data_IF_903356700122
#
_entry.id   IF_903356700122
#
_cell.length_a   1.000
_cell.length_b   1.000
_cell.length_c   1.000
_cell.angle_alpha   90.00
_cell.angle_beta   90.00
_cell.angle_gamma   90.00
#
_symmetry.space_group_name_H-M   'P 1'
#
loop_
_entity.id
_entity.type
_entity.pdbx_description
1 polymer ?
#
# COMPACT_ATOMS: atom_id res chain seq x y z
N UNK A 1 -74.55 30.63 -5.28
CA UNK A 1 -73.52 31.77 -5.15
C UNK A 1 -72.78 31.23 -4.30
N UNK A 2 -71.44 31.75 -4.71
CA UNK A 2 -70.22 31.72 -4.85
C UNK A 2 -69.20 29.98 -4.15
N UNK A 3 -68.54 29.77 -5.37
CA UNK A 3 -67.06 29.94 -5.69
C UNK A 3 -66.36 29.08 -5.25
N UNK A 4 -65.86 28.20 -5.90
CA UNK A 4 -64.18 27.59 -5.94
C UNK A 4 -63.40 27.33 -4.95
N UNK A 5 -62.99 26.11 -4.55
CA UNK A 5 -61.13 26.16 -4.64
C UNK A 5 -60.75 24.67 -5.26
N UNK A 6 -59.98 24.53 -5.92
CA UNK A 6 -59.35 23.74 -6.27
C UNK A 6 -57.90 23.30 -5.60
N UNK A 7 -58.17 22.24 -4.74
CA UNK A 7 -56.83 21.44 -3.98
C UNK A 7 -55.96 20.56 -5.18
N UNK A 8 -55.10 21.25 -5.98
CA UNK A 8 -53.72 20.12 -6.83
C UNK A 8 -52.94 20.33 -5.73
N UNK A 9 -53.10 18.62 -5.88
CA UNK A 9 -52.37 17.31 -4.81
C UNK A 9 -51.23 17.35 -5.89
N UNK A 10 -49.45 17.96 -5.41
CA UNK A 10 -48.53 17.92 -6.20
C UNK A 10 -48.29 16.19 -5.79
N UNK A 11 -47.56 15.85 -6.88
CA UNK A 11 -46.86 14.36 -7.19
C UNK A 11 -45.29 14.73 -6.33
N UNK A 12 -44.93 13.85 -5.54
CA UNK A 12 -43.30 14.02 -5.86
C UNK A 12 -42.44 13.61 -6.50
N UNK A 13 -41.45 15.03 -6.82
CA UNK A 13 -40.12 14.82 -7.71
C UNK A 13 -39.38 13.74 -6.85
N UNK A 14 -39.21 12.54 -7.21
CA UNK A 14 -37.82 11.63 -6.75
C UNK A 14 -37.19 12.55 -7.17
N UNK A 15 -36.29 13.50 -6.85
CA UNK A 15 -34.74 13.89 -7.04
C UNK A 15 -33.49 12.27 -6.83
N UNK A 16 -33.60 11.40 -8.25
CA UNK A 16 -32.35 10.62 -7.89
C UNK A 16 -30.78 11.47 -8.19
N UNK A 17 -30.79 11.31 -6.93
CA UNK A 17 -29.14 12.14 -6.49
C UNK A 17 -28.15 10.91 -6.66
N UNK A 18 -27.71 10.87 -8.39
CA UNK A 18 -26.50 10.19 -8.35
C UNK A 18 -25.20 10.34 -7.94
N UNK A 19 -25.29 9.60 -6.84
CA UNK A 19 -23.74 9.73 -5.97
C UNK A 19 -22.79 9.06 -7.02
N UNK A 20 -22.34 9.43 -7.80
CA UNK A 20 -20.93 9.38 -8.17
C UNK A 20 -19.94 8.44 -7.22
N UNK A 21 -20.48 7.21 -6.86
CA UNK A 21 -19.22 6.92 -6.18
C UNK A 21 -17.97 6.57 -7.20
N UNK A 22 -17.40 7.11 -7.07
CA UNK A 22 -15.90 6.70 -7.90
C UNK A 22 -15.54 5.09 -7.19
N UNK A 23 -15.91 4.02 -7.56
CA UNK A 23 -15.27 2.95 -7.33
C UNK A 23 -13.38 3.31 -7.40
N UNK A 24 -12.96 2.99 -5.69
CA UNK A 24 -11.69 2.58 -5.88
C UNK A 24 -10.99 2.08 -7.40
N UNK A 25 -9.90 2.11 -7.90
CA UNK A 25 -9.30 1.03 -8.38
C UNK A 25 -9.50 -0.13 -7.96
N UNK A 26 -9.43 -1.13 -8.49
CA UNK A 26 -9.76 -2.54 -7.96
C UNK A 26 -8.34 -3.51 -8.50
N UNK A 27 -7.84 -4.34 -8.37
CA UNK A 27 -7.00 -5.51 -8.27
C UNK A 27 -7.52 -6.62 -7.62
N UNK A 28 -7.55 -7.87 -8.55
CA UNK A 28 -7.40 -9.22 -7.96
C UNK A 28 -6.54 -9.80 -7.28
N UNK A 29 -6.60 -9.49 -6.25
CA UNK A 29 -5.93 -10.56 -4.74
C UNK A 29 -6.09 -11.86 -4.83
N UNK A 30 -4.93 -12.25 -5.06
CA UNK A 30 -4.01 -13.90 -4.95
C UNK A 30 -4.19 -14.18 -3.81
N UNK A 31 -3.97 -13.47 -2.66
CA UNK A 31 -4.10 -14.23 -0.68
C UNK A 31 -4.92 -12.76 -0.31
N UNK A 32 -5.99 -14.08 0.47
CA UNK A 32 -6.95 -12.91 1.29
C UNK A 32 -8.41 -13.55 1.32
N UNK A 33 -8.76 -15.05 1.32
CA UNK A 33 -9.86 -14.74 2.06
C UNK A 33 -9.64 -15.52 3.39
N UNK A 34 -9.61 -14.43 4.21
CA UNK A 34 -9.65 -14.86 5.86
C UNK A 34 -9.18 -13.31 6.71
N UNK A 35 -8.73 -12.70 5.97
CA UNK A 35 -8.39 -11.01 7.28
C UNK A 35 -8.96 -9.54 6.20
N UNK A 36 -9.37 -8.64 7.38
CA UNK A 36 -9.72 -7.80 6.68
C UNK A 36 -8.99 -6.39 6.18
N UNK A 37 -7.94 -6.84 5.97
CA UNK A 37 -6.37 -6.30 5.80
C UNK A 37 -5.90 -6.96 4.38
N UNK A 38 -5.47 -6.09 3.64
CA UNK A 38 -4.66 -7.05 2.10
C UNK A 38 -3.49 -7.58 2.43
N UNK A 39 -2.55 -7.40 3.54
CA UNK A 39 -1.63 -8.03 3.90
C UNK A 39 -1.70 -9.06 4.62
N UNK A 40 -0.79 -10.06 4.30
CA UNK A 40 -0.44 -12.10 5.13
C UNK A 40 0.61 -11.70 6.17
N UNK A 41 0.30 -11.97 7.08
CA UNK A 41 1.58 -11.79 7.95
C UNK A 41 2.40 -13.48 8.06
N UNK A 42 3.60 -13.29 8.09
CA UNK A 42 4.57 -14.47 8.28
C UNK A 42 5.54 -14.05 9.22
N UNK A 43 5.39 -14.68 10.62
CA UNK A 43 6.29 -14.43 11.48
C UNK A 43 7.46 -15.11 11.43
N UNK A 44 8.32 -14.58 11.52
CA UNK A 44 10.12 -15.57 11.33
C UNK A 44 10.49 -16.70 12.50
N UNK A 45 9.46 -16.14 13.51
CA UNK A 45 9.97 -17.43 15.03
C UNK A 45 8.96 -18.48 15.09
N UNK A 46 7.93 -18.39 14.09
CA UNK A 46 6.66 -19.96 13.42
C UNK A 46 7.23 -20.61 12.65
N UNK A 47 7.33 -22.03 12.94
CA UNK A 47 8.27 -22.84 12.93
C UNK A 47 7.55 -23.34 11.38
N UNK A 48 6.69 -23.08 10.87
CA UNK A 48 6.30 -23.43 9.71
C UNK A 48 6.01 -22.44 8.57
N UNK A 49 6.74 -21.38 9.07
CA UNK A 49 6.78 -20.27 8.34
C UNK A 49 7.84 -20.54 6.90
N UNK A 50 7.49 -20.92 5.59
CA UNK A 50 8.35 -21.34 4.92
C UNK A 50 9.96 -20.30 4.30
N UNK A 51 10.78 -20.90 4.68
CA UNK A 51 12.29 -20.48 4.22
C UNK A 51 12.66 -18.94 5.02
N UNK A 52 11.61 -18.27 6.01
CA UNK A 52 11.70 -17.45 7.04
C UNK A 52 12.40 -17.77 8.58
N UNK A 53 13.76 -18.00 8.38
CA UNK A 53 13.90 -18.38 9.26
C UNK A 53 14.61 -17.78 10.95
N UNK A 54 14.60 -16.27 10.63
CA UNK A 54 14.96 -15.80 11.72
C UNK A 54 14.09 -15.10 13.00
N UNK A 55 14.23 -15.96 13.82
CA UNK A 55 13.66 -15.57 15.01
C UNK A 55 12.81 -14.13 15.50
N UNK A 56 13.87 -13.28 14.84
CA UNK A 56 13.80 -12.05 15.57
C UNK A 56 13.23 -10.87 13.99
N UNK A 57 12.42 -11.66 13.32
CA UNK A 57 11.69 -11.10 11.89
C UNK A 57 10.17 -11.29 12.00
N UNK A 58 10.18 -10.25 10.82
CA UNK A 58 8.60 -10.33 10.44
C UNK A 58 8.33 -9.99 9.18
N UNK A 59 7.65 -11.23 8.16
CA UNK A 59 7.46 -10.68 6.88
C UNK A 59 5.58 -10.30 6.59
N UNK A 60 5.59 -9.07 5.73
CA UNK A 60 4.44 -9.45 5.40
C UNK A 60 3.87 -9.45 4.36
N UNK A 61 3.07 -10.28 3.62
CA UNK A 61 2.69 -9.85 1.80
C UNK A 61 1.63 -9.13 1.69
N UNK A 62 1.63 -8.38 0.89
CA UNK A 62 0.61 -8.18 -0.71
C UNK A 62 0.97 -8.93 -1.77
N UNK A 63 -0.30 -10.04 -2.13
CA UNK A 63 0.09 -10.86 -3.81
C UNK A 63 -1.14 -10.71 -3.99
N UNK A 64 -1.37 -10.11 -5.64
CA UNK A 64 -1.49 -9.85 -6.48
C UNK A 64 -1.96 -9.95 -7.96
N UNK A 65 -2.49 -10.40 -8.85
CA UNK A 65 -2.09 -10.08 -10.66
C UNK A 65 -1.96 -8.77 -10.99
N UNK A 66 -1.52 -8.46 -11.06
CA UNK A 66 -0.87 -7.23 -11.84
C UNK A 66 -1.84 -6.64 -13.05
N UNK A 67 -1.67 -7.85 -13.71
CA UNK A 67 -3.10 -7.25 -14.90
C UNK A 67 -4.07 -7.70 -14.59
N UNK A 68 -4.62 -8.20 -13.11
CA UNK A 68 -6.26 -7.99 -13.05
C UNK A 68 -6.31 -6.29 -12.31
N UNK A 69 -7.58 -5.75 -12.99
CA UNK A 69 -8.62 -4.57 -12.50
C UNK A 69 -7.37 -3.44 -13.27
N UNK A 70 -8.11 -2.07 -12.97
CA UNK A 70 -8.31 -0.91 -13.62
C UNK A 70 -7.02 0.22 -12.55
N UNK A 71 -5.90 0.04 -12.50
CA UNK A 71 -5.11 0.47 -11.64
C UNK A 71 -3.49 0.70 -12.87
N UNK A 72 -3.00 2.13 -12.37
CA UNK A 72 -1.93 2.63 -13.40
C UNK A 72 -0.65 2.17 -12.36
N UNK A 73 -1.39 2.20 -10.80
CA UNK A 73 0.11 2.89 -9.75
C UNK A 73 -0.50 1.83 -8.04
N UNK A 74 0.44 1.81 -7.34
CA UNK A 74 0.21 1.42 -6.09
C UNK A 74 0.67 2.84 -5.43
N UNK A 75 -0.14 3.74 -4.31
CA UNK A 75 0.61 4.34 -3.55
C UNK A 75 0.66 3.23 -2.23
N UNK A 76 1.85 2.92 -1.51
CA UNK A 76 2.16 2.76 -0.57
C UNK A 76 2.06 3.92 0.90
N UNK A 77 1.96 3.89 2.17
CA UNK A 77 1.92 5.46 3.14
C UNK A 77 2.46 4.24 4.20
N UNK A 78 3.15 4.83 4.87
CA UNK A 78 4.00 4.17 6.05
C UNK A 78 4.19 4.91 7.03
N UNK A 79 4.90 4.64 8.26
CA UNK A 79 5.75 4.88 9.51
C UNK A 79 7.25 3.78 9.08
N UNK A 80 8.24 4.07 9.27
CA UNK A 80 9.70 3.35 9.43
C UNK A 80 9.50 2.95 11.25
N UNK A 81 9.84 1.40 10.75
CA UNK A 81 9.39 0.67 12.45
C UNK A 81 10.71 0.73 13.23
N UNK A 82 10.34 1.36 14.41
CA UNK A 82 11.88 1.27 15.42
C UNK A 82 11.93 -0.20 15.61
N UNK A 83 13.19 -0.57 14.51
CA UNK A 83 14.12 -1.73 14.43
C UNK A 83 15.44 -1.37 13.47
N UNK A 84 16.20 -2.58 13.59
CA UNK A 84 17.56 -2.57 13.21
C UNK A 84 17.55 -2.77 11.66
N UNK A 85 16.95 -3.54 10.80
CA UNK A 85 16.54 -3.52 9.81
C UNK A 85 15.17 -3.22 9.08
N UNK A 86 14.83 -2.57 7.94
CA UNK A 86 13.63 -2.85 7.43
C UNK A 86 13.74 -2.52 5.65
N UNK A 87 12.94 -3.63 5.03
CA UNK A 87 13.11 -3.36 3.53
C UNK A 87 11.66 -3.47 2.93
N UNK A 88 11.42 -2.65 1.63
CA UNK A 88 9.82 -3.59 0.27
C UNK A 88 10.82 -4.05 -0.52
N UNK A 89 10.46 -5.56 -0.76
CA UNK A 89 10.92 -6.32 -1.96
C UNK A 89 9.82 -6.83 -2.46
N UNK A 90 10.01 -6.81 -3.96
CA UNK A 90 9.69 -7.23 -5.34
C UNK A 90 9.60 -9.15 -5.53
N UNK A 91 8.75 -9.41 -6.04
CA UNK A 91 8.92 -11.01 -6.00
C UNK A 91 8.09 -11.23 -7.42
N UNK A 92 8.17 -11.54 -8.58
CA UNK A 92 7.39 -12.72 -9.04
C UNK A 92 6.95 -13.57 -7.99
N UNK A 93 5.71 -13.72 -7.27
CA UNK A 93 5.25 -14.73 -6.32
C UNK A 93 5.50 -16.27 -6.92
N UNK A 94 4.76 -16.00 -8.35
CA UNK A 94 4.83 -17.29 -8.91
C UNK A 94 5.81 -17.98 -9.18
N UNK A 95 6.86 -17.56 -9.85
CA UNK A 95 8.04 -17.90 -10.25
C UNK A 95 9.20 -18.06 -8.87
N UNK A 96 9.11 -17.16 -7.62
CA UNK A 96 9.66 -17.17 -6.62
C UNK A 96 11.10 -16.25 -6.92
N UNK A 97 11.64 -15.40 -7.83
CA UNK A 97 12.20 -14.36 -8.39
C UNK A 97 11.63 -12.68 -8.36
N UNK A 98 12.68 -13.00 -7.05
CA UNK A 98 12.98 -11.10 -7.34
C UNK A 98 13.82 -10.10 -8.48
N UNK A 99 13.24 -9.10 -8.25
CA UNK A 99 13.26 -7.96 -9.36
C UNK A 99 13.56 -6.59 -8.85
N UNK A 100 13.28 -6.61 -7.66
CA UNK A 100 13.47 -4.63 -7.33
C UNK A 100 13.23 -4.94 -5.70
N UNK A 101 14.09 -3.83 -4.82
CA UNK A 101 14.03 -3.93 -3.67
C UNK A 101 14.42 -2.43 -3.32
N UNK A 102 13.65 -2.19 -2.10
CA UNK A 102 14.29 -0.67 -1.22
C UNK A 102 14.55 -0.76 0.39
N UNK A 103 15.57 -1.00 0.23
CA UNK A 103 16.17 -0.74 2.06
C UNK A 103 15.79 0.05 2.57
N UNK A 104 15.42 0.14 4.00
CA UNK A 104 15.27 1.28 4.70
C UNK A 104 16.18 2.59 4.77
N UNK A 105 17.55 2.68 4.27
CA UNK A 105 18.82 3.82 3.98
C UNK A 105 18.10 3.99 2.58
N UNK A 106 17.68 3.78 1.77
CA UNK A 106 17.52 3.98 0.44
C UNK A 106 15.88 5.02 0.25
N UNK A 107 15.30 4.81 1.24
CA UNK A 107 13.53 5.40 1.43
C UNK A 107 13.95 6.72 2.08
N UNK A 108 13.74 7.73 1.03
CA UNK A 108 13.32 8.45 1.08
C UNK A 108 12.22 9.18 2.44
N UNK A 109 11.92 10.00 3.58
CA UNK A 109 11.14 10.28 4.32
C UNK A 109 9.88 11.25 3.48
N UNK A 110 8.75 11.58 4.17
CA UNK A 110 8.21 12.27 3.72
C UNK A 110 8.15 14.10 4.06
N UNK A 111 8.07 15.05 3.02
CA UNK A 111 8.44 16.17 3.61
C UNK A 111 8.10 16.50 5.16
N UNK A 112 9.31 16.90 5.75
CA UNK A 112 9.17 17.28 7.61
C UNK A 112 9.47 15.99 8.31
N UNK A 113 9.49 14.98 7.43
CA UNK A 113 9.63 13.44 7.59
C UNK A 113 11.37 12.77 8.05
N UNK A 114 11.75 12.24 9.07
CA UNK A 114 13.16 11.80 9.35
C UNK A 114 12.94 10.13 8.66
N UNK A 115 13.95 10.16 8.13
CA UNK A 115 14.24 8.56 8.06
C UNK A 115 15.01 8.14 9.45
N UNK A 116 14.83 7.04 10.44
CA UNK A 116 15.90 7.40 11.70
C UNK A 116 17.01 5.80 11.27
N UNK A 117 16.62 5.34 9.89
CA UNK A 117 17.98 4.31 9.37
C UNK A 117 19.04 4.75 8.44
N UNK A 118 19.02 6.55 8.72
CA UNK A 118 20.00 7.38 8.28
C UNK A 118 20.82 7.68 9.29
N UNK A 119 21.99 6.90 9.18
CA UNK A 119 23.22 7.00 10.69
C UNK A 119 23.65 8.63 10.97
N UNK A 120 22.97 9.30 10.42
CA UNK A 120 22.88 10.80 10.78
C UNK A 120 22.07 11.59 11.27
N UNK A 121 20.62 10.88 11.42
CA UNK A 121 19.43 11.65 11.75
C UNK A 121 19.36 10.29 13.71
N UNK A 122 18.15 11.23 13.95
CA UNK A 122 18.06 10.91 15.28
C UNK A 122 17.10 9.38 15.05
N UNK A 123 17.35 8.06 15.56
CA UNK A 123 16.81 7.32 15.58
C UNK A 123 14.86 6.97 16.48
N UNK A 124 15.10 7.71 17.23
CA UNK A 124 13.93 7.93 18.13
C UNK A 124 12.76 8.98 17.57
N UNK A 125 13.00 9.76 16.14
CA UNK A 125 12.25 10.42 15.72
C UNK A 125 10.52 10.50 15.45
N UNK A 126 9.83 11.10 16.03
CA UNK A 126 8.25 11.00 15.87
C UNK A 126 7.70 11.10 14.77
N UNK A 127 8.50 12.36 13.68
CA UNK A 127 8.25 12.38 12.26
C UNK A 127 8.58 11.25 11.52
N UNK A 128 8.31 10.18 10.87
CA UNK A 128 8.90 9.27 10.37
C UNK A 128 7.96 8.61 9.31
N UNK A 129 7.28 8.93 8.60
CA UNK A 129 6.64 8.58 7.37
C UNK A 129 7.34 8.59 6.50
N UNK A 130 6.72 7.86 5.35
CA UNK A 130 7.46 7.58 3.86
C UNK A 130 6.12 7.26 3.14
N UNK A 131 6.26 7.66 1.94
CA UNK A 131 5.28 7.46 1.25
C UNK A 131 6.27 6.51 -0.20
N UNK A 132 6.14 5.34 -0.62
CA UNK A 132 6.25 4.32 -1.83
C UNK A 132 5.21 4.77 -2.98
N UNK A 133 5.91 4.63 -4.36
CA UNK A 133 4.75 4.32 -5.56
C UNK A 133 5.46 3.21 -5.90
N UNK A 134 4.81 1.93 -5.90
CA UNK A 134 4.71 1.22 -7.34
C UNK A 134 4.06 1.37 -8.68
N UNK A 135 4.39 1.86 -9.87
CA UNK A 135 4.04 2.11 -11.09
C UNK A 135 4.40 1.04 -11.85
N UNK A 136 3.25 0.99 -12.79
CA UNK A 136 3.75 -0.05 -13.91
C UNK A 136 4.68 1.07 -15.32
N UNK A 137 5.16 -0.43 -15.79
CA UNK A 137 6.31 0.02 -16.69
C UNK A 137 5.79 0.70 -17.97
N UNK A 138 6.31 2.06 -18.01
CA UNK A 138 5.60 2.70 -19.08
C UNK A 138 4.74 3.88 -18.52
N UNK A 139 4.49 3.51 -17.16
CA UNK A 139 3.05 4.78 -16.90
C UNK A 139 4.25 5.91 -15.64
N UNK A 140 4.19 7.15 -15.71
CA UNK A 140 4.79 7.80 -15.52
C UNK A 140 4.14 8.17 -13.38
N UNK A 141 5.19 8.03 -12.83
CA UNK A 141 5.37 8.64 -11.00
C UNK A 141 4.71 9.89 -11.17
N UNK A 142 3.84 10.03 -9.82
CA UNK A 142 3.87 11.56 -9.33
C UNK A 142 5.27 12.21 -9.60
N UNK A 143 4.81 13.45 -9.95
CA UNK A 143 6.04 14.38 -9.90
C UNK A 143 6.58 14.49 -8.87
N UNK A 144 6.04 14.79 -7.67
CA UNK A 144 6.72 15.04 -6.28
C UNK A 144 7.24 13.53 -5.73
N UNK A 145 7.03 12.33 -6.26
CA UNK A 145 7.15 11.32 -5.82
C UNK A 145 8.72 10.90 -5.55
N UNK A 146 9.01 10.80 -4.31
CA UNK A 146 10.32 10.55 -3.73
C UNK A 146 11.01 8.94 -3.75
N UNK A 147 10.03 8.05 -3.95
CA UNK A 147 10.53 6.33 -3.52
C UNK A 147 9.45 5.91 -4.79
N UNK A 148 10.29 5.17 -5.78
CA UNK A 148 9.47 4.86 -6.98
C UNK A 148 10.36 3.17 -6.89
N UNK A 149 9.30 2.59 -7.37
CA UNK A 149 9.54 1.37 -7.76
C UNK A 149 8.73 0.83 -9.18
N UNK A 150 9.52 0.52 -9.93
CA UNK A 150 9.22 -0.32 -11.54
C UNK A 150 8.25 -1.38 -11.28
N UNK A 151 7.01 -1.87 -11.50
CA UNK A 151 6.48 -2.95 -11.78
C UNK A 151 6.81 -3.39 -13.75
N UNK A 152 7.82 -4.49 -13.89
CA UNK A 152 7.85 -5.20 -15.10
C UNK A 152 6.87 -5.34 -15.91
N UNK A 153 6.72 -4.96 -16.78
CA UNK A 153 5.49 -6.13 -17.47
C UNK A 153 5.99 -7.62 -17.56
N UNK A 154 4.65 -8.58 -17.42
CA UNK A 154 5.14 -10.00 -17.88
C UNK A 154 5.53 -10.72 -16.13
N UNK A 155 5.28 -9.74 -15.18
CA UNK A 155 5.26 -10.49 -14.03
C UNK A 155 3.93 -11.14 -13.83
N UNK A 156 3.96 -12.44 -13.14
CA UNK A 156 3.06 -13.42 -13.61
C UNK A 156 1.85 -13.18 -11.99
N UNK A 157 2.53 -13.13 -10.89
CA UNK A 157 1.96 -12.49 -9.81
C UNK A 157 2.67 -11.58 -9.15
N UNK A 158 2.35 -10.85 -8.91
CA UNK A 158 3.29 -9.72 -8.05
C UNK A 158 2.64 -9.90 -6.75
N UNK A 159 4.70 -9.96 -6.09
CA UNK A 159 4.52 -10.03 -4.58
C UNK A 159 4.98 -8.70 -3.74
N UNK A 160 4.68 -8.08 -3.15
CA UNK A 160 5.62 -6.92 -2.38
C UNK A 160 5.15 -7.36 -1.17
N UNK A 161 6.90 -7.84 -0.36
CA UNK A 161 6.75 -8.11 0.98
C UNK A 161 7.43 -6.93 1.41
N UNK A 162 6.76 -6.73 2.58
CA UNK A 162 7.25 -6.03 3.95
C UNK A 162 8.14 -6.87 4.43
N UNK A 163 9.57 -6.42 5.03
CA UNK A 163 10.58 -7.55 6.22
C UNK A 163 11.04 -5.80 7.02
N UNK A 164 10.47 -6.44 8.38
CA UNK A 164 10.86 -5.87 9.39
C UNK A 164 11.98 -7.13 10.20
N UNK A 165 13.46 -6.65 10.59
CA UNK A 165 13.82 -7.42 11.62
C UNK A 165 14.36 -7.07 12.58
N UNK A 166 14.24 -7.15 13.57
CA UNK A 166 14.91 -7.06 15.17
C UNK A 166 14.40 -6.00 15.78
N UNK A 167 12.78 -5.93 15.47
CA UNK A 167 12.48 -4.36 16.12
C UNK A 167 13.14 -4.13 17.47
N UNK A 168 13.14 -3.18 18.06
CA UNK A 168 13.68 -2.78 19.39
C UNK A 168 12.93 -2.82 20.25
N UNK A 169 13.31 -3.35 22.02
CA UNK A 169 13.28 -4.03 22.68
C UNK A 169 11.76 -2.87 23.30
N UNK A 170 11.05 -3.13 23.52
CA UNK A 170 9.47 -2.58 23.95
C UNK A 170 8.53 -2.18 22.84
N UNK A 171 8.50 -2.76 21.60
CA UNK A 171 8.11 -2.54 20.46
C UNK A 171 7.68 -3.75 20.05
N UNK A 172 6.41 -4.07 19.55
CA UNK A 172 6.02 -5.36 18.63
C UNK A 172 6.58 -5.64 17.71
N UNK A 173 5.88 -6.76 16.44
CA UNK A 173 7.18 -7.57 15.57
C UNK A 173 7.49 -6.35 14.62
N UNK A 174 5.95 -5.60 14.24
CA UNK A 174 6.02 -4.56 13.78
C UNK A 174 7.38 -3.37 13.79
N UNK A 175 7.57 -3.07 15.12
CA UNK A 175 8.24 -2.24 15.37
C UNK A 175 7.38 -0.84 16.02
N UNK A 176 6.52 -1.34 16.40
CA UNK A 176 5.24 -0.17 16.62
C UNK A 176 4.99 0.62 16.15
N UNK A 177 4.39 0.33 14.54
CA UNK A 177 3.75 0.87 13.80
C UNK A 177 3.16 0.01 12.77
N UNK A 178 2.02 0.70 12.29
CA UNK A 178 1.21 -0.12 11.72
C UNK A 178 2.03 -0.51 10.56
N UNK A 179 0.82 -1.71 9.80
CA UNK A 179 0.95 -2.04 8.55
C UNK A 179 0.99 -0.72 7.12
N UNK A 180 1.72 -0.65 6.30
CA UNK A 180 1.49 0.45 5.63
C UNK A 180 -0.25 0.32 4.96
N UNK A 181 -0.64 1.10 4.58
CA UNK A 181 -1.89 1.63 3.81
C UNK A 181 -1.63 1.45 2.23
N UNK A 182 -2.46 0.61 1.69
CA UNK A 182 -1.85 0.64 -0.49
C UNK A 182 -3.42 0.93 -0.88
N UNK A 183 -3.12 1.95 -1.60
CA UNK A 183 -4.05 2.26 -2.42
C UNK A 183 -3.88 2.17 -3.90
N UNK A 184 -5.09 2.19 -4.34
CA UNK A 184 -4.53 1.58 -6.01
C UNK A 184 -5.17 2.97 -7.01
N UNK A 185 -4.13 3.47 -7.50
CA UNK A 185 -4.85 4.77 -8.33
C UNK A 185 -4.27 4.57 -10.18
N UNK A 186 -5.26 5.36 -10.54
CA UNK A 186 -5.23 5.60 -11.81
C UNK A 186 -4.18 6.98 -12.14
N UNK A 187 -3.18 6.34 -13.23
CA UNK A 187 -2.23 7.78 -13.49
C UNK A 187 -3.19 9.12 -14.51
N UNK A 188 -3.37 10.03 -13.78
CA UNK A 188 -3.07 11.79 -14.53
C UNK A 188 -2.95 11.31 -15.75
N UNK A 189 -3.49 10.72 -16.71
CA UNK A 189 -3.12 11.19 -18.35
C UNK A 189 -3.31 12.31 -18.59
N UNK A 190 -3.84 13.41 -18.12
CA UNK A 190 -4.40 14.63 -18.50
C UNK A 190 -2.78 16.04 -19.16
N UNK A 191 -2.03 15.28 -19.16
CA UNK A 191 -0.62 16.19 -19.55
C UNK A 191 0.25 15.86 -20.89
N UNK A 192 -0.25 14.89 -21.71
CA UNK A 192 0.27 14.87 -22.78
C UNK A 192 -0.35 16.16 -23.86
#
# INVERSE_FOLDING_TARGET
>A
MKTLQMAKTLLPVILILSVFLSNPAHAELVQGTFAQSPWTAFPGDFRLTPAFPDTCSRYDTFVFKPDSGDFDLLKVTGQFPHARYFSFNLYDYFYATDFAALADIEIQPDTGHINPFDPDQRRDAEDRSYTLYLVKEGVPAPADAKNVMVLPAGVETLGLFLRVYRPDQGYDSLGGVALPVIEALKADLSSG
#
